data_IF_097678883612
#
_entry.id   IF_097678883612
#
_cell.length_a   1.000
_cell.length_b   1.000
_cell.length_c   1.000
_cell.angle_alpha   90.00
_cell.angle_beta   90.00
_cell.angle_gamma   90.00
#
_symmetry.space_group_name_H-M   'P 1'
#
loop_
_entity.id
_entity.type
_entity.pdbx_description
1 polymer ?
#
# COMPACT_ATOMS: atom_id res chain seq x y z
N UNK A 1 0.90 13.73 -10.69
CA UNK A 1 0.81 12.19 -10.10
C UNK A 1 -0.30 12.06 -9.33
N UNK A 2 -0.88 11.06 -9.55
CA UNK A 2 -2.04 10.78 -8.64
C UNK A 2 -2.17 10.46 -7.64
N UNK A 3 -2.74 11.18 -5.99
CA UNK A 3 -2.78 11.39 -4.93
C UNK A 3 -3.73 9.85 -4.87
N UNK A 4 -2.87 8.44 -4.64
CA UNK A 4 -3.46 7.55 -3.84
C UNK A 4 -3.75 7.81 -2.33
N UNK A 5 -4.85 7.99 -2.36
CA UNK A 5 -5.34 8.13 -0.52
C UNK A 5 -5.47 6.79 -0.07
N UNK A 6 -4.70 5.93 0.89
CA UNK A 6 -4.32 4.55 1.79
C UNK A 6 -5.19 4.56 2.54
N UNK A 7 -6.45 3.77 2.82
CA UNK A 7 -7.23 3.58 3.76
C UNK A 7 -6.33 3.69 5.10
N UNK A 8 -7.00 4.17 6.17
CA UNK A 8 -6.14 4.21 7.08
C UNK A 8 -5.90 2.91 8.21
N UNK A 9 -6.67 1.97 7.91
CA UNK A 9 -6.64 0.39 8.72
C UNK A 9 -5.15 -0.11 7.26
N UNK A 10 -5.18 0.06 5.93
CA UNK A 10 -3.53 -0.80 5.72
C UNK A 10 -2.48 0.68 6.31
N UNK A 11 -2.51 1.87 6.39
CA UNK A 11 -1.70 2.51 7.00
C UNK A 11 -1.63 2.05 8.57
N UNK A 12 -2.43 1.92 9.47
CA UNK A 12 -2.51 1.02 10.40
C UNK A 12 -1.76 -0.21 10.44
N UNK A 13 -1.89 -1.42 9.77
CA UNK A 13 -1.01 -2.48 9.37
C UNK A 13 0.64 -2.45 8.28
N UNK A 14 0.32 -1.49 7.88
CA UNK A 14 1.89 -0.90 7.64
C UNK A 14 2.76 -0.52 8.57
N UNK A 15 2.18 0.37 9.73
CA UNK A 15 2.70 0.54 11.16
C UNK A 15 3.27 -0.40 11.74
N UNK A 16 2.16 -1.06 11.96
CA UNK A 16 2.44 -2.58 12.58
C UNK A 16 3.85 -2.99 12.28
N UNK A 17 3.72 -3.43 11.27
CA UNK A 17 5.24 -3.97 10.29
C UNK A 17 6.27 -3.28 10.50
N UNK A 18 6.34 -1.70 10.31
CA UNK A 18 7.29 -0.72 10.44
C UNK A 18 8.38 -0.53 12.10
N UNK A 19 7.12 -0.99 12.93
CA UNK A 19 7.31 -0.86 14.15
C UNK A 19 8.00 -2.36 14.66
N UNK A 20 7.91 -3.51 14.34
CA UNK A 20 8.60 -4.78 14.47
C UNK A 20 10.10 -4.90 13.03
N UNK A 21 10.16 -3.84 12.41
CA UNK A 21 11.48 -3.74 11.50
C UNK A 21 10.86 -4.85 10.18
N UNK A 22 9.80 -5.19 9.96
CA UNK A 22 9.50 -6.29 9.10
C UNK A 22 10.09 -6.07 7.94
N UNK A 23 10.49 -6.64 7.14
CA UNK A 23 10.95 -6.62 5.56
C UNK A 23 9.90 -6.96 5.14
N UNK A 24 9.25 -6.01 4.20
CA UNK A 24 8.27 -6.60 3.18
C UNK A 24 8.34 -5.62 2.00
N UNK A 25 7.24 -6.11 0.98
CA UNK A 25 7.18 -5.56 -0.36
C UNK A 25 6.18 -5.10 -1.01
N UNK A 26 5.57 -4.02 -0.85
CA UNK A 26 4.06 -3.98 -1.38
C UNK A 26 3.94 -4.17 -3.18
N UNK A 27 3.40 -5.16 -3.49
CA UNK A 27 2.43 -5.47 -5.00
C UNK A 27 1.76 -5.22 -5.17
N UNK A 28 1.23 -5.73 -6.39
CA UNK A 28 -0.30 -5.40 -6.37
C UNK A 28 -0.62 -4.52 -6.69
N UNK A 29 -2.41 -4.27 -6.84
CA UNK A 29 -2.73 -2.73 -7.53
C UNK A 29 -2.04 -1.23 -6.88
N UNK A 30 -1.83 -1.30 -5.59
CA UNK A 30 -1.00 0.01 -5.22
C UNK A 30 -0.01 0.14 -5.63
N UNK A 31 0.67 -1.20 -5.81
CA UNK A 31 2.19 -0.64 -6.10
C UNK A 31 2.15 -0.23 -8.04
N UNK A 32 1.39 -1.01 -8.38
CA UNK A 32 1.03 -0.17 -9.71
C UNK A 32 0.41 1.32 -9.98
N UNK A 33 -0.20 1.86 -8.95
CA UNK A 33 -0.81 3.29 -8.88
C UNK A 33 0.42 3.84 -8.30
N UNK A 34 0.88 3.35 -7.59
CA UNK A 34 2.29 4.40 -7.26
C UNK A 34 3.06 4.57 -8.46
N UNK A 35 3.15 3.65 -9.46
CA UNK A 35 3.70 4.07 -10.85
C UNK A 35 3.02 4.83 -11.80
N UNK A 36 1.55 4.92 -11.42
CA UNK A 36 1.19 6.52 -12.56
C UNK A 36 0.21 5.44 -13.21
N UNK A 37 -0.51 4.39 -12.96
CA UNK A 37 -1.57 3.32 -13.33
C UNK A 37 -2.62 2.95 -12.17
N UNK A 38 -3.40 3.85 -12.14
CA UNK A 38 -4.43 3.79 -10.95
C UNK A 38 -5.50 3.13 -11.35
N UNK A 39 -5.70 1.92 -10.67
CA UNK A 39 -7.34 1.54 -11.19
C UNK A 39 -7.71 0.82 -10.06
N UNK A 40 -9.16 0.71 -9.57
CA UNK A 40 -9.96 -0.24 -8.70
C UNK A 40 -9.04 -0.83 -8.29
N UNK A 41 -8.31 -1.25 -6.99
CA UNK A 41 -8.32 -2.12 -5.83
C UNK A 41 -8.41 -2.16 -4.56
N UNK A 42 -9.00 -3.44 -4.33
CA UNK A 42 -9.42 -3.46 -2.75
C UNK A 42 -9.35 -3.87 -1.75
N UNK A 43 -7.78 -4.43 -2.15
CA UNK A 43 -6.87 -5.25 -1.61
C UNK A 43 -5.55 -4.34 -1.17
N UNK A 44 -4.86 -5.24 -0.40
CA UNK A 44 -3.09 -4.62 -0.52
C UNK A 44 -1.95 -5.81 -0.07
N UNK A 45 -1.32 -6.06 -1.19
CA UNK A 45 -0.36 -7.67 -1.07
C UNK A 45 0.87 -6.76 -0.61
N UNK A 46 1.48 -7.52 0.32
CA UNK A 46 3.15 -7.28 1.11
C UNK A 46 3.60 -8.42 1.26
#
# INVERSE_FOLDING_TARGET
>A
MAMIRLPPDFKESLNLLNSHCVKYLLVGGYAVGYHGYPGPTADMDI
#
